data_IF_058191394287
#
_entry.id   IF_058191394287
#
_cell.length_a   1.000
_cell.length_b   1.000
_cell.length_c   1.000
_cell.angle_alpha   90.00
_cell.angle_beta   90.00
_cell.angle_gamma   90.00
#
_symmetry.space_group_name_H-M   'P 1'
#
loop_
_entity.id
_entity.type
_entity.pdbx_description
1 polymer ?
#
# COMPACT_ATOMS: atom_id res chain seq x y z
N UNK A 1 5.53 26.69 27.26
CA UNK A 1 4.47 25.75 27.03
C UNK A 1 3.99 26.46 25.79
N UNK A 2 4.56 26.35 24.61
CA UNK A 2 4.14 26.85 23.28
C UNK A 2 2.98 26.15 22.18
N UNK A 3 1.66 26.65 22.12
CA UNK A 3 0.63 25.78 21.69
C UNK A 3 1.52 25.60 19.84
N UNK A 4 0.94 24.16 19.72
CA UNK A 4 1.27 23.86 18.27
C UNK A 4 0.52 24.89 17.23
N UNK A 5 0.64 25.30 16.12
CA UNK A 5 -0.43 26.17 15.67
C UNK A 5 -1.34 25.35 14.48
N UNK A 6 -2.61 25.62 14.28
CA UNK A 6 -3.96 24.97 14.20
C UNK A 6 -3.67 24.77 12.80
N UNK A 7 -2.55 25.66 12.12
CA UNK A 7 -2.78 25.23 10.61
C UNK A 7 -0.96 25.38 10.43
N UNK A 8 -0.75 23.92 9.30
CA UNK A 8 0.53 23.43 9.23
C UNK A 8 0.82 23.31 7.67
N UNK A 9 1.40 23.96 6.76
CA UNK A 9 1.70 23.55 5.65
C UNK A 9 3.01 23.00 5.46
N UNK A 10 2.53 21.59 5.26
CA UNK A 10 3.91 20.23 5.63
C UNK A 10 4.04 20.14 3.67
N UNK A 11 3.13 19.60 3.07
CA UNK A 11 3.79 19.17 1.54
C UNK A 11 3.15 20.38 0.56
N UNK A 12 1.98 20.81 1.32
CA UNK A 12 2.25 22.20 0.47
C UNK A 12 2.83 23.41 -0.05
N UNK A 13 3.99 23.15 1.10
CA UNK A 13 4.82 24.71 1.02
C UNK A 13 6.03 23.93 -0.49
N UNK A 14 5.91 23.19 -1.00
CA UNK A 14 6.41 22.42 -2.21
C UNK A 14 5.43 22.24 -4.15
N UNK A 15 6.40 22.43 -4.81
CA UNK A 15 5.04 22.05 -5.78
C UNK A 15 5.09 20.94 -5.73
N UNK A 16 3.80 20.70 -6.29
CA UNK A 16 2.57 19.55 -6.58
C UNK A 16 3.73 17.93 -6.80
N UNK A 17 3.69 17.38 -6.00
CA UNK A 17 4.10 15.83 -6.98
C UNK A 17 3.92 15.71 -8.18
N UNK A 18 4.28 14.86 -9.26
CA UNK A 18 4.02 14.45 -10.17
C UNK A 18 4.78 12.70 -10.57
N UNK A 19 3.80 12.04 -10.95
CA UNK A 19 4.14 10.41 -11.09
C UNK A 19 5.08 10.24 -11.67
N UNK A 20 5.17 11.12 -13.33
CA UNK A 20 6.62 11.05 -14.05
C UNK A 20 7.59 11.35 -13.61
N UNK A 21 7.87 12.71 -12.71
CA UNK A 21 8.85 12.98 -12.20
C UNK A 21 9.50 12.64 -11.03
N UNK A 22 8.61 11.53 -10.55
CA UNK A 22 8.94 10.38 -9.31
C UNK A 22 9.51 8.74 -10.64
N UNK A 23 8.84 8.95 -11.78
CA UNK A 23 9.65 7.85 -12.72
C UNK A 23 10.79 8.17 -13.29
N UNK A 24 11.04 9.86 -13.53
CA UNK A 24 12.33 9.95 -13.81
C UNK A 24 13.27 9.70 -12.78
N UNK A 25 13.13 10.09 -11.63
CA UNK A 25 13.95 9.78 -10.05
C UNK A 25 14.55 8.23 -10.11
N UNK A 26 13.25 7.06 -10.07
CA UNK A 26 13.90 6.26 -10.25
C UNK A 26 14.11 5.62 -11.42
N UNK A 27 13.73 5.78 -12.47
CA UNK A 27 14.72 5.38 -14.15
C UNK A 27 16.39 5.58 -13.39
N UNK A 28 17.14 6.77 -12.70
CA UNK A 28 18.37 7.23 -12.63
C UNK A 28 18.68 6.75 -11.82
N UNK A 29 18.07 5.62 -11.01
CA UNK A 29 18.38 4.60 -9.91
C UNK A 29 18.36 3.38 -10.23
N UNK A 30 17.37 3.08 -11.28
CA UNK A 30 17.89 1.71 -12.02
C UNK A 30 18.78 1.76 -13.15
N UNK A 31 18.76 2.36 -13.97
CA UNK A 31 19.69 2.71 -14.76
C UNK A 31 21.02 2.65 -13.82
N UNK A 32 21.54 2.81 -12.71
CA UNK A 32 22.73 2.68 -11.85
C UNK A 32 22.80 1.15 -11.53
N UNK A 33 21.17 0.41 -11.50
CA UNK A 33 21.82 -1.08 -10.89
C UNK A 33 21.70 -2.01 -12.49
N UNK A 34 21.28 -1.15 -13.84
CA UNK A 34 21.47 -2.08 -14.66
C UNK A 34 20.13 -2.67 -15.52
N UNK A 35 19.17 -2.44 -14.48
CA UNK A 35 17.68 -2.36 -14.99
C UNK A 35 17.13 -1.86 -15.81
N UNK A 36 17.20 -0.56 -16.18
CA UNK A 36 17.02 0.42 -17.06
C UNK A 36 18.11 1.23 -18.00
N UNK A 37 17.54 1.54 -19.13
CA UNK A 37 18.54 2.51 -19.85
C UNK A 37 18.18 4.11 -20.16
N UNK A 38 18.50 4.60 -21.06
CA UNK A 38 18.10 6.27 -21.35
C UNK A 38 16.94 6.30 -22.41
N UNK A 39 16.63 4.81 -22.87
CA UNK A 39 15.71 4.84 -23.49
C UNK A 39 14.85 4.03 -23.11
N UNK A 40 14.40 3.82 -22.06
CA UNK A 40 13.53 3.26 -21.31
C UNK A 40 12.62 3.82 -21.20
N UNK A 41 11.45 3.96 -21.51
CA UNK A 41 10.08 4.68 -21.31
C UNK A 41 9.60 5.00 -20.00
N UNK A 42 8.83 6.22 -19.84
CA UNK A 42 8.76 6.36 -18.04
C UNK A 42 7.85 5.29 -17.77
N UNK A 43 6.45 5.11 -18.18
CA UNK A 43 5.70 4.01 -18.05
C UNK A 43 5.85 2.82 -17.96
N UNK A 44 7.06 2.45 -18.52
CA UNK A 44 7.36 1.38 -18.18
C UNK A 44 8.47 1.38 -16.83
N UNK A 45 8.46 1.99 -16.28
CA UNK A 45 9.32 2.09 -15.06
C UNK A 45 8.82 1.41 -13.98
N UNK A 46 7.63 1.83 -13.62
CA UNK A 46 7.04 0.74 -12.62
C UNK A 46 6.81 -0.40 -12.91
N UNK A 47 6.89 -0.96 -14.41
CA UNK A 47 6.85 -2.33 -14.36
C UNK A 47 8.18 -3.22 -14.06
N UNK A 48 9.41 -2.52 -13.81
CA UNK A 48 11.07 -2.98 -13.86
C UNK A 48 10.80 -3.10 -12.54
N UNK A 49 10.01 -2.52 -11.62
CA UNK A 49 9.75 -2.82 -10.22
C UNK A 49 8.95 -3.52 -9.47
N UNK A 50 7.87 -4.05 -10.64
CA UNK A 50 7.03 -5.34 -10.14
C UNK A 50 7.22 -6.44 -9.89
N UNK A 51 7.05 -7.06 -8.42
CA UNK A 51 6.98 -8.43 -7.93
C UNK A 51 5.87 -9.49 -8.26
N UNK A 52 6.12 -10.61 -8.32
CA UNK A 52 5.16 -11.27 -8.39
C UNK A 52 5.34 -12.28 -7.03
N UNK A 53 3.37 -12.25 -6.65
CA UNK A 53 3.07 -13.28 -5.50
C UNK A 53 3.81 -14.56 -5.98
N UNK A 54 3.82 -15.69 -4.90
CA UNK A 54 3.48 -16.49 -5.27
C UNK A 54 2.84 -17.75 -6.18
N UNK A 55 1.49 -16.54 -5.83
CA UNK A 55 0.20 -16.85 -7.21
C UNK A 55 0.37 -16.50 -8.39
N UNK A 56 1.33 -15.67 -8.63
CA UNK A 56 1.58 -14.87 -9.91
C UNK A 56 0.67 -13.43 -9.77
N UNK A 57 0.43 -12.87 -8.20
CA UNK A 57 -0.54 -11.53 -8.61
C UNK A 57 0.68 -10.92 -8.29
N UNK A 58 0.90 -9.89 -9.40
CA UNK A 58 1.33 -8.48 -9.62
C UNK A 58 1.10 -7.67 -8.19
N UNK A 59 2.52 -7.15 -7.50
CA UNK A 59 2.59 -6.19 -6.43
C UNK A 59 3.59 -4.89 -7.27
N UNK A 60 2.60 -4.09 -7.38
CA UNK A 60 3.16 -2.56 -7.87
C UNK A 60 4.21 -2.16 -6.61
N UNK A 61 5.04 -1.48 -6.86
CA UNK A 61 6.04 -0.63 -5.79
C UNK A 61 5.67 0.52 -5.38
N UNK A 62 4.58 0.83 -5.78
CA UNK A 62 3.95 2.35 -5.28
C UNK A 62 2.38 2.08 -5.54
N UNK A 63 1.42 2.17 -4.46
CA UNK A 63 0.28 2.48 -5.03
C UNK A 63 -0.07 3.92 -4.26
N UNK A 64 -1.32 4.22 -5.18
CA UNK A 64 -1.74 6.04 -5.01
C UNK A 64 -3.04 6.01 -4.00
N UNK A 65 -3.34 6.95 -4.42
CA UNK A 65 -4.97 7.42 -4.10
C UNK A 65 -6.00 6.70 -4.84
N UNK A 66 -5.06 6.29 -6.29
CA UNK A 66 -6.47 6.35 -7.34
C UNK A 66 -6.35 4.71 -7.04
N UNK A 67 -5.65 4.27 -6.67
CA UNK A 67 -5.37 2.74 -6.47
C UNK A 67 -6.29 2.17 -5.22
N UNK A 68 -6.75 3.23 -4.27
CA UNK A 68 -7.68 2.62 -3.28
C UNK A 68 -9.16 2.63 -3.59
N UNK A 69 -9.25 0.86 -3.06
CA UNK A 69 -10.87 0.62 -3.33
C UNK A 69 -11.85 1.65 -3.14
N UNK A 70 -13.11 1.64 -3.26
CA UNK A 70 -13.95 2.26 -2.62
C UNK A 70 -14.48 1.59 -2.01
N UNK A 71 -15.57 2.44 -1.28
CA UNK A 71 -16.32 1.71 -0.02
C UNK A 71 -16.14 2.17 1.45
N UNK A 72 -17.42 2.40 2.59
CA UNK A 72 -17.42 2.39 3.67
C UNK A 72 -17.45 0.81 4.65
N UNK A 73 -16.53 0.75 5.77
CA UNK A 73 -16.96 -0.30 6.70
C UNK A 73 -18.77 -0.65 6.89
N UNK A 74 -19.02 -1.50 6.72
CA UNK A 74 -20.40 -2.42 6.93
C UNK A 74 -21.15 -2.50 5.88
N UNK A 75 -20.72 -1.65 4.74
CA UNK A 75 -21.77 -1.54 3.25
C UNK A 75 -21.39 -2.49 2.05
N UNK A 76 -21.84 -3.18 1.81
CA UNK A 76 -21.59 -3.73 0.16
C UNK A 76 -20.26 -3.08 -0.53
N UNK A 77 -19.05 -3.78 -0.94
CA UNK A 77 -19.04 -5.40 -0.96
C UNK A 77 -18.54 -5.94 0.12
N UNK A 78 -19.00 -5.04 1.52
CA UNK A 78 -18.37 -5.84 2.98
C UNK A 78 -17.08 -6.53 2.97
N UNK A 79 -15.89 -5.80 2.33
CA UNK A 79 -14.91 -6.20 2.53
C UNK A 79 -13.93 -6.02 3.40
N UNK A 80 -15.12 -4.52 4.52
CA UNK A 80 -14.28 -4.30 5.75
C UNK A 80 -15.89 -4.69 6.42
N UNK A 81 -16.11 -6.21 6.46
CA UNK A 81 -17.33 -6.70 7.47
C UNK A 81 -16.45 -6.49 8.86
N UNK A 82 -17.08 -5.82 9.61
CA UNK A 82 -16.83 -5.79 11.25
C UNK A 82 -17.96 -6.61 12.25
N UNK A 83 -17.06 -7.93 12.59
CA UNK A 83 -18.61 -8.41 13.67
C UNK A 83 -18.27 -7.60 14.83
N UNK A 84 -19.53 -7.18 15.24
CA UNK A 84 -19.35 -6.80 16.71
C UNK A 84 -19.50 -8.06 17.61
N UNK A 85 -18.96 -8.34 18.40
CA UNK A 85 -18.89 -9.35 19.45
C UNK A 85 -18.65 -8.41 20.59
N UNK A 86 -18.96 -8.98 21.44
CA UNK A 86 -19.88 -8.63 22.90
C UNK A 86 -18.53 -7.58 23.56
N UNK A 87 -19.43 -7.14 25.07
CA UNK A 87 -18.50 -6.28 25.69
C UNK A 87 -17.05 -7.07 25.87
N UNK A 88 -15.48 -6.40 24.81
CA UNK A 88 -14.35 -6.95 24.98
C UNK A 88 -13.64 -6.16 24.09
N UNK A 89 -12.27 -5.96 24.23
CA UNK A 89 -11.49 -5.67 23.29
C UNK A 89 -11.83 -5.85 21.66
N UNK A 90 -12.27 -5.09 21.00
CA UNK A 90 -12.38 -5.86 19.37
C UNK A 90 -11.05 -6.60 18.79
N UNK A 91 -11.29 -7.75 18.84
CA UNK A 91 -10.32 -8.98 18.55
C UNK A 91 -10.54 -9.87 17.72
N UNK A 92 -9.89 -10.88 17.69
CA UNK A 92 -10.62 -12.48 16.70
C UNK A 92 -10.45 -13.49 17.81
N UNK A 93 -11.40 -13.92 18.12
CA UNK A 93 -12.04 -15.65 18.88
C UNK A 93 -10.27 -16.07 19.00
N UNK A 94 -10.03 -16.28 19.91
CA UNK A 94 -8.58 -17.69 19.88
C UNK A 94 -9.25 -19.04 20.04
N UNK A 95 -9.30 -19.88 19.09
CA UNK A 95 -9.75 -21.31 18.65
C UNK A 95 -8.98 -21.82 18.82
N UNK A 96 -8.85 -22.95 20.20
CA UNK A 96 -7.65 -23.92 20.39
C UNK A 96 -8.48 -25.68 19.80
N UNK A 97 -6.98 -25.90 19.00
CA UNK A 97 -7.50 -27.22 18.57
C UNK A 97 -6.89 -28.74 19.39
N UNK A 98 -7.48 -29.15 19.81
CA UNK A 98 -7.49 -30.32 20.09
C UNK A 98 -7.63 -31.78 19.23
N UNK A 99 -6.21 -32.09 19.05
CA UNK A 99 -6.48 -33.71 18.11
C UNK A 99 -5.76 -34.68 19.26
N UNK A 100 -6.88 -35.80 19.43
CA UNK A 100 -6.75 -37.24 20.14
C UNK A 100 -5.49 -37.28 20.05
N UNK A 101 -4.44 -37.88 20.76
CA UNK A 101 -3.29 -38.44 20.38
C UNK A 101 -4.20 -40.21 20.91
N UNK A 102 -5.14 -40.72 19.90
CA UNK A 102 -5.13 -41.86 20.63
C UNK A 102 -4.49 -43.11 20.40
N UNK A 103 -4.18 -43.46 21.65
CA UNK A 103 -3.11 -44.36 22.10
C UNK A 103 -3.82 -45.49 23.32
#
# INVERSE_FOLDING_TARGET
MTVPPEELELAAAFPPAERDRWRETVKGVLRKSGAATEDTPLDEIEGLLTRASYDGVPVAALYTRDDAPPGRPGLAPYVREVRPDGEGIAGWDVRPHFADVGG
#
